data_IF_828798257069
#
_entry.id   IF_828798257069
#
_cell.length_a   1.000
_cell.length_b   1.000
_cell.length_c   1.000
_cell.angle_alpha   90.00
_cell.angle_beta   90.00
_cell.angle_gamma   90.00
#
_symmetry.space_group_name_H-M   'P 1'
#
loop_
_entity.id
_entity.type
_entity.pdbx_description
1 polymer ?
#
# COMPACT_ATOMS: atom_id res chain seq x y z
N UNK A 1 -17.69 4.41 -36.39
CA UNK A 1 -17.60 4.88 -35.16
C UNK A 1 -17.92 5.02 -34.55
N UNK A 2 -19.29 5.10 -34.20
CA UNK A 2 -20.64 5.83 -33.53
C UNK A 2 -20.74 5.70 -32.20
N UNK A 3 -20.10 4.54 -31.48
CA UNK A 3 -20.51 3.95 -30.33
C UNK A 3 -19.68 4.73 -29.28
N UNK A 4 -18.79 5.52 -29.35
CA UNK A 4 -17.80 6.12 -28.52
C UNK A 4 -18.82 8.12 -28.05
N UNK A 5 -19.96 8.38 -28.99
CA UNK A 5 -20.50 9.68 -28.59
C UNK A 5 -21.86 9.21 -27.53
N UNK A 6 -22.08 7.96 -27.36
CA UNK A 6 -23.65 8.00 -26.35
C UNK A 6 -22.81 7.37 -25.42
N UNK A 7 -21.50 7.23 -24.82
CA UNK A 7 -21.16 7.39 -23.29
C UNK A 7 -20.83 8.68 -22.92
N UNK A 8 -20.37 9.47 -23.55
CA UNK A 8 -20.67 10.81 -23.53
C UNK A 8 -21.95 11.52 -22.80
N UNK A 9 -23.10 10.94 -23.70
CA UNK A 9 -24.13 11.74 -23.50
C UNK A 9 -25.35 11.31 -22.34
N UNK A 10 -25.09 9.64 -21.80
CA UNK A 10 -25.64 9.24 -21.04
C UNK A 10 -24.46 9.65 -19.36
N UNK A 11 -23.68 10.35 -19.61
CA UNK A 11 -22.67 10.22 -18.13
C UNK A 11 -23.50 9.65 -16.98
N UNK A 12 -23.00 8.59 -16.83
CA UNK A 12 -23.56 8.04 -15.71
C UNK A 12 -23.17 8.43 -14.39
N UNK A 13 -24.39 8.47 -13.35
CA UNK A 13 -24.77 9.55 -12.13
C UNK A 13 -23.41 9.08 -11.46
N UNK A 14 -22.37 8.08 -11.27
CA UNK A 14 -20.82 7.71 -11.32
C UNK A 14 -19.90 8.54 -12.13
N UNK A 15 -20.04 9.37 -12.49
CA UNK A 15 -19.04 10.07 -13.21
C UNK A 15 -17.81 10.12 -12.47
N UNK A 16 -16.69 8.92 -12.51
CA UNK A 16 -15.59 9.08 -11.67
C UNK A 16 -14.79 9.96 -12.31
N UNK A 17 -15.05 10.90 -13.14
CA UNK A 17 -14.22 12.20 -13.97
C UNK A 17 -14.23 12.89 -13.20
N UNK A 18 -15.08 13.27 -11.91
CA UNK A 18 -15.11 14.65 -10.87
C UNK A 18 -14.67 13.84 -9.55
N UNK A 19 -13.52 13.01 -9.65
CA UNK A 19 -12.24 12.16 -8.81
C UNK A 19 -11.73 13.72 -9.20
N UNK A 20 -11.24 14.68 -8.18
CA UNK A 20 -10.53 15.64 -7.78
C UNK A 20 -8.81 15.66 -7.99
N UNK A 21 -7.86 16.34 -8.21
CA UNK A 21 -6.77 16.36 -8.49
C UNK A 21 -6.14 15.77 -7.18
N UNK A 22 -6.66 14.79 -6.46
CA UNK A 22 -6.18 13.86 -5.17
C UNK A 22 -5.58 12.68 -6.10
N UNK A 23 -4.10 12.82 -6.54
CA UNK A 23 -3.39 11.80 -6.62
C UNK A 23 -3.64 10.43 -6.13
N UNK A 24 -3.90 9.84 -7.18
CA UNK A 24 -4.55 8.17 -6.51
C UNK A 24 -3.02 7.41 -5.80
N UNK A 25 -3.67 6.72 -4.83
CA UNK A 25 -2.65 6.25 -3.93
C UNK A 25 -2.01 5.09 -4.13
N UNK A 26 -1.19 4.74 -4.08
CA UNK A 26 0.17 3.72 -4.46
C UNK A 26 0.47 2.94 -2.73
N UNK A 27 0.96 1.77 -3.57
CA UNK A 27 1.68 1.17 -2.15
C UNK A 27 3.22 1.28 -2.57
N UNK A 28 3.99 1.27 -1.82
CA UNK A 28 5.55 1.57 -1.69
C UNK A 28 6.05 0.36 -1.01
N UNK A 29 7.07 0.25 -1.38
CA UNK A 29 7.96 -1.22 -0.58
C UNK A 29 9.34 -0.17 -1.19
N UNK A 30 9.66 0.09 0.41
CA UNK A 30 11.25 0.21 0.46
C UNK A 30 12.34 -0.27 0.12
N UNK A 31 13.41 0.48 -0.86
CA UNK A 31 14.57 -0.34 -1.28
C UNK A 31 15.69 -0.61 0.37
N UNK A 32 14.92 -0.48 1.00
CA UNK A 32 16.56 -0.34 2.68
C UNK A 32 16.83 -1.59 3.25
N UNK A 33 17.29 -2.22 3.60
CA UNK A 33 17.98 -3.41 3.93
C UNK A 33 17.08 -4.34 4.92
N UNK A 34 15.84 -3.89 5.46
CA UNK A 34 14.47 -4.12 6.07
C UNK A 34 13.62 -3.43 5.55
N UNK A 35 12.50 -3.71 4.36
CA UNK A 35 11.83 -3.53 3.31
C UNK A 35 10.28 -3.14 4.00
N UNK A 36 9.70 -2.01 4.23
CA UNK A 36 8.21 -1.79 4.92
C UNK A 36 7.56 -1.46 3.57
N UNK A 37 6.63 -1.28 3.79
CA UNK A 37 4.86 -1.21 3.07
C UNK A 37 4.72 0.30 3.36
N UNK A 38 4.42 1.06 2.66
CA UNK A 38 4.08 2.49 3.06
C UNK A 38 2.77 3.14 2.04
N UNK A 39 1.72 3.20 2.37
CA UNK A 39 0.85 4.06 1.21
C UNK A 39 1.06 5.55 1.08
N UNK A 40 1.47 5.77 -0.29
CA UNK A 40 1.28 7.17 -0.63
C UNK A 40 1.01 7.48 -1.47
N UNK A 41 0.42 8.99 -1.52
CA UNK A 41 -0.21 9.06 -2.67
C UNK A 41 1.15 10.15 -4.26
N UNK A 42 2.37 9.67 -3.70
CA UNK A 42 3.80 10.35 -4.01
C UNK A 42 4.50 9.25 -4.52
N UNK A 43 4.94 9.79 -6.02
CA UNK A 43 5.90 8.56 -6.28
C UNK A 43 6.90 9.63 -6.64
N UNK A 44 8.40 8.89 -5.87
CA UNK A 44 9.68 8.94 -5.61
C UNK A 44 10.46 8.32 -6.39
N UNK A 45 10.85 8.78 -7.58
CA UNK A 45 11.96 7.66 -8.45
C UNK A 45 13.14 7.38 -7.29
N UNK A 46 13.81 6.46 -7.59
CA UNK A 46 14.47 5.91 -6.72
C UNK A 46 14.05 5.09 -5.62
N UNK A 47 13.14 5.42 -4.87
CA UNK A 47 13.32 5.38 -3.41
C UNK A 47 12.51 4.06 -2.91
N UNK A 48 12.25 3.06 -4.09
CA UNK A 48 11.67 2.12 -3.65
C UNK A 48 10.36 1.31 -4.89
N UNK A 49 10.02 0.27 -4.83
CA UNK A 49 8.96 -0.38 -6.00
C UNK A 49 7.45 0.47 -5.52
N UNK A 50 6.69 0.55 -6.52
CA UNK A 50 5.39 0.91 -6.60
C UNK A 50 4.52 0.10 -6.64
N UNK A 51 3.44 -0.13 -6.40
CA UNK A 51 2.29 -0.74 -6.74
C UNK A 51 0.86 0.21 -6.61
N UNK A 52 -0.31 -0.32 -7.84
CA UNK A 52 -1.34 0.72 -7.56
C UNK A 52 -0.83 1.26 -9.11
N UNK A 53 -2.36 2.41 -9.33
CA UNK A 53 -2.94 3.34 -8.48
C UNK A 53 -4.14 2.78 -7.71
N UNK A 54 -4.36 2.72 -6.79
CA UNK A 54 -5.89 1.74 -6.39
C UNK A 54 -6.83 3.21 -5.92
N UNK A 55 -8.16 3.08 -6.24
CA UNK A 55 -9.17 3.67 -6.24
C UNK A 55 -9.33 4.43 -5.39
N UNK A 56 -9.04 4.31 -4.25
CA UNK A 56 -9.14 4.88 -3.19
C UNK A 56 -8.20 4.63 -1.89
N UNK A 57 -7.48 5.54 -0.96
CA UNK A 57 -6.70 5.13 -0.14
C UNK A 57 -7.60 3.69 1.12
N UNK A 58 -8.50 3.66 1.28
CA UNK A 58 -8.87 2.54 1.79
C UNK A 58 -8.77 0.94 1.41
N UNK A 59 -8.89 1.22 -0.07
CA UNK A 59 -8.25 -0.14 -0.99
C UNK A 59 -6.66 -0.32 -1.04
N UNK A 60 -6.24 0.74 -0.81
CA UNK A 60 -4.67 0.59 -0.54
C UNK A 60 -4.63 0.22 0.88
N UNK A 61 -5.07 0.56 1.91
CA UNK A 61 -4.79 0.22 3.23
C UNK A 61 -5.07 -1.38 3.19
N UNK A 62 -6.16 -1.75 2.80
CA UNK A 62 -6.76 -3.13 2.97
C UNK A 62 -5.92 -4.05 2.18
N UNK A 63 -5.24 -3.53 1.20
CA UNK A 63 -4.15 -4.36 0.37
C UNK A 63 -3.19 -4.76 1.15
N UNK A 64 -3.01 -3.49 1.75
CA UNK A 64 -1.54 -3.27 2.38
C UNK A 64 -1.77 -4.05 3.86
N UNK A 65 -3.09 -3.85 4.49
CA UNK A 65 -3.00 -5.18 5.67
C UNK A 65 -2.97 -6.65 5.23
N UNK A 66 -3.40 -7.24 3.96
CA UNK A 66 -3.64 -8.62 3.81
C UNK A 66 -1.68 -8.74 3.41
N UNK A 67 -1.11 -7.68 2.60
CA UNK A 67 0.33 -7.91 2.50
C UNK A 67 0.99 -8.10 3.81
N UNK A 68 0.93 -7.48 4.53
CA UNK A 68 1.47 -7.51 5.93
C UNK A 68 1.49 -8.59 6.74
N UNK A 69 0.33 -9.37 6.17
CA UNK A 69 -0.20 -10.88 6.97
C UNK A 69 0.78 -12.11 6.14
N UNK A 70 0.65 -11.57 5.13
CA UNK A 70 1.38 -12.86 4.16
C UNK A 70 2.78 -12.40 4.41
N UNK A 71 3.32 -11.68 4.28
CA UNK A 71 4.74 -11.24 3.99
C UNK A 71 5.37 -10.58 5.61
N UNK A 72 6.26 -11.49 6.04
CA UNK A 72 7.04 -10.49 6.88
C UNK A 72 7.95 -9.23 6.84
N UNK A 73 7.31 -8.25 6.24
CA UNK A 73 7.80 -6.73 6.42
C UNK A 73 7.46 -5.99 7.82
N UNK A 74 8.79 -5.58 7.75
CA UNK A 74 9.23 -4.39 9.02
C UNK A 74 7.82 -3.67 9.19
N UNK A 75 7.01 -3.49 10.56
CA UNK A 75 6.09 -2.17 10.96
C UNK A 75 6.82 -1.57 11.59
N UNK A 76 8.35 -1.64 12.36
CA UNK A 76 8.39 -0.36 12.91
C UNK A 76 9.33 1.22 12.26
N UNK A 77 8.98 2.36 12.67
CA UNK A 77 9.82 3.34 11.57
C UNK A 77 11.35 3.07 12.16
N UNK A 78 11.74 3.18 13.48
CA UNK A 78 12.76 2.81 13.92
C UNK A 78 13.21 1.25 14.75
N UNK A 79 14.70 0.95 14.68
CA UNK A 79 14.91 -0.05 14.89
C UNK A 79 15.01 -0.07 16.61
N UNK A 80 14.50 -1.21 17.79
CA UNK A 80 15.09 -0.76 18.92
C UNK A 80 16.53 -0.82 18.74
N UNK A 81 17.10 -0.65 19.75
CA UNK A 81 18.49 -1.71 19.73
C UNK A 81 18.47 -2.89 20.67
N UNK A 82 16.84 -3.15 21.46
CA UNK A 82 16.97 -4.39 21.89
C UNK A 82 16.40 -5.81 21.67
N UNK A 83 16.91 -6.39 21.60
CA UNK A 83 16.53 -7.81 20.55
C UNK A 83 15.35 -7.92 20.66
N UNK A 84 14.40 -8.35 19.57
CA UNK A 84 13.09 -9.02 19.44
C UNK A 84 13.14 -10.06 19.31
N UNK A 85 12.69 -11.04 21.02
CA UNK A 85 13.25 -11.67 21.17
C UNK A 85 11.98 -12.80 20.57
N UNK A 86 13.28 -13.51 19.13
CA UNK A 86 12.31 -14.61 18.69
C UNK A 86 11.99 -15.72 19.56
N UNK A 87 11.14 -16.01 20.17
CA UNK A 87 10.16 -16.75 20.45
C UNK A 87 10.52 -18.49 19.38
N UNK A 88 11.10 -19.67 19.63
CA UNK A 88 11.03 -20.70 19.00
C UNK A 88 10.07 -21.25 18.42
N UNK A 89 8.68 -21.20 19.37
CA UNK A 89 7.61 -21.75 18.87
C UNK A 89 6.43 -21.02 18.50
N UNK A 90 6.70 -20.62 17.18
CA UNK A 90 5.62 -20.46 16.17
C UNK A 90 5.97 -19.82 15.11
N UNK A 91 6.40 -21.26 14.35
CA UNK A 91 6.53 -20.49 12.76
C UNK A 91 5.00 -20.12 11.49
N UNK A 92 4.31 -18.88 12.48
CA UNK A 92 3.63 -19.26 11.41
C UNK A 92 2.54 -17.46 11.91
N UNK A 93 3.37 -16.80 12.52
CA UNK A 93 2.75 -14.96 12.83
C UNK A 93 4.46 -14.03 12.83
N UNK A 94 5.00 -14.01 11.85
CA UNK A 94 6.42 -13.43 11.43
C UNK A 94 6.79 -12.38 13.06
N UNK A 95 8.05 -12.31 13.33
CA UNK A 95 8.34 -11.37 14.33
C UNK A 95 7.53 -9.97 14.66
N UNK A 96 6.78 -11.00 15.42
CA UNK A 96 6.26 -9.77 16.37
C UNK A 96 7.33 -8.52 17.54
N UNK A 97 8.14 -7.78 16.72
CA UNK A 97 8.68 -6.72 17.53
C UNK A 97 7.38 -6.21 18.46
N UNK A 98 6.72 -6.80 19.50
CA UNK A 98 6.24 -6.16 20.59
C UNK A 98 6.00 -5.12 21.39
N UNK A 99 7.19 -4.49 20.85
CA UNK A 99 7.77 -2.79 21.04
C UNK A 99 8.03 -1.86 19.63
N UNK A 100 7.24 -1.64 18.99
CA UNK A 100 7.21 -0.82 18.06
C UNK A 100 6.53 0.35 19.26
#
# INVERSE_FOLDING_TARGET
MLELNLIKQYQPRYNILLKDDKSYPFIKITKEKHPRLIVTRTVKKNSGKYFGPYPNAYSAQETKKLLDRIYPFRKCDKMPDKLCFILPYWSMYGALCLSC
#
